data_IF_276757182952
#
_entry.id   IF_276757182952
#
_cell.length_a   1.000
_cell.length_b   1.000
_cell.length_c   1.000
_cell.angle_alpha   90.00
_cell.angle_beta   90.00
_cell.angle_gamma   90.00
#
_symmetry.space_group_name_H-M   'P 1'
#
loop_
_entity.id
_entity.type
_entity.pdbx_description
1 polymer ?
#
# COMPACT_ATOMS: atom_id res chain seq x y z
N UNK A 1 26.49 61.52 7.78
CA UNK A 1 24.92 61.24 8.31
C UNK A 1 23.93 60.35 7.01
N UNK A 2 23.35 61.62 6.32
CA UNK A 2 22.92 61.01 4.76
C UNK A 2 23.09 59.44 3.97
N UNK A 3 24.17 59.02 3.74
CA UNK A 3 25.12 57.78 3.44
C UNK A 3 24.46 56.71 4.29
N UNK A 4 25.08 56.68 5.40
CA UNK A 4 24.36 55.59 6.23
C UNK A 4 23.05 55.03 6.39
N UNK A 5 21.60 55.99 6.06
CA UNK A 5 20.86 55.48 6.39
C UNK A 5 19.96 55.00 4.92
N UNK A 6 20.84 55.24 3.65
CA UNK A 6 20.51 54.92 2.33
C UNK A 6 20.80 53.00 2.48
N UNK A 7 22.18 52.84 3.17
CA UNK A 7 23.01 51.82 3.23
C UNK A 7 22.17 50.63 3.99
N UNK A 8 21.57 51.67 5.16
CA UNK A 8 20.40 50.78 6.17
C UNK A 8 19.36 50.14 5.62
N UNK A 9 18.77 51.44 4.87
CA UNK A 9 17.29 51.07 3.82
C UNK A 9 17.84 50.14 2.97
N UNK A 10 18.34 49.76 2.24
CA UNK A 10 18.87 49.15 1.09
C UNK A 10 18.80 47.58 1.88
N UNK A 11 19.99 47.68 3.31
CA UNK A 11 19.77 46.12 3.50
C UNK A 11 19.07 45.69 3.69
N UNK A 12 17.53 46.28 4.78
CA UNK A 12 16.41 45.83 5.20
C UNK A 12 15.66 45.55 4.11
N UNK A 13 15.65 46.30 2.57
CA UNK A 13 14.92 46.13 1.74
C UNK A 13 15.50 44.11 1.11
N UNK A 14 16.43 44.04 0.80
CA UNK A 14 17.25 42.96 0.50
C UNK A 14 16.94 41.92 1.67
N UNK A 15 16.81 41.91 2.75
CA UNK A 15 16.56 40.61 3.68
C UNK A 15 15.09 40.39 3.81
N UNK A 16 14.38 41.51 3.42
CA UNK A 16 12.66 41.09 2.85
C UNK A 16 12.78 40.39 1.78
N UNK A 17 13.09 40.09 1.06
CA UNK A 17 13.06 39.54 -0.15
C UNK A 17 13.65 38.22 -0.68
N UNK A 18 14.21 37.67 0.58
CA UNK A 18 14.69 36.16 0.31
C UNK A 18 13.97 34.84 1.30
N UNK A 19 12.90 35.41 1.17
CA UNK A 19 11.99 34.24 2.18
C UNK A 19 10.74 33.95 1.20
N UNK A 20 10.62 34.28 -0.40
CA UNK A 20 9.33 33.52 -1.17
C UNK A 20 10.26 32.49 -2.15
N UNK A 21 10.27 31.88 -1.53
CA UNK A 21 10.37 30.50 -3.10
C UNK A 21 10.96 29.04 -2.16
N UNK A 22 8.83 29.01 -1.40
CA UNK A 22 8.44 27.59 -1.05
C UNK A 22 7.82 27.02 -2.22
N UNK A 23 8.41 26.79 -2.87
CA UNK A 23 8.13 25.88 -4.37
C UNK A 23 7.14 24.70 -4.09
N UNK A 24 6.12 24.70 -4.00
CA UNK A 24 5.30 23.87 -4.36
C UNK A 24 5.28 22.53 -4.70
N UNK A 25 6.07 21.49 -4.03
CA UNK A 25 6.22 20.28 -4.38
C UNK A 25 4.76 19.27 -4.49
N UNK A 26 4.19 19.60 -5.36
CA UNK A 26 2.49 18.41 -5.64
C UNK A 26 3.75 17.03 -6.01
N UNK A 27 3.75 16.27 -4.80
CA UNK A 27 3.35 15.16 -5.06
C UNK A 27 2.54 14.58 -4.93
N UNK A 28 1.64 14.42 -6.41
CA UNK A 28 0.66 13.48 -6.76
C UNK A 28 1.45 12.39 -7.49
N UNK A 29 2.22 11.97 -6.34
CA UNK A 29 2.73 10.45 -6.75
C UNK A 29 1.63 9.72 -7.63
N UNK A 30 1.40 9.59 -8.38
CA UNK A 30 0.54 8.54 -9.16
C UNK A 30 0.59 7.50 -8.26
N UNK A 31 -0.84 7.56 -8.25
CA UNK A 31 -1.66 5.74 -7.13
C UNK A 31 -1.01 4.97 -7.57
N UNK A 32 -0.76 4.04 -6.63
CA UNK A 32 0.50 2.54 -7.47
C UNK A 32 -1.73 1.86 -7.17
N UNK A 33 -1.70 1.47 -8.90
CA UNK A 33 -3.21 1.29 -9.25
C UNK A 33 -3.81 0.31 -7.78
N UNK A 34 -4.68 0.68 -7.25
CA UNK A 34 -5.53 0.09 -6.26
C UNK A 34 -5.24 0.27 -4.77
N UNK A 35 -4.63 1.06 -4.74
CA UNK A 35 -3.95 1.97 -2.77
C UNK A 35 -4.02 2.95 -3.02
N UNK A 36 -4.76 4.05 -2.14
CA UNK A 36 -4.66 5.10 -1.78
C UNK A 36 -3.30 5.67 -1.18
N UNK A 37 -3.02 6.75 -1.77
CA UNK A 37 -1.43 6.96 -1.12
C UNK A 37 -1.77 7.68 0.49
N UNK A 38 -0.66 6.92 1.23
CA UNK A 38 -0.48 7.29 2.53
C UNK A 38 0.67 8.19 3.22
N UNK A 39 0.28 8.75 4.10
CA UNK A 39 1.17 9.75 4.87
C UNK A 39 2.67 8.45 5.95
N UNK A 40 3.28 8.71 5.85
CA UNK A 40 4.65 8.22 6.94
C UNK A 40 3.63 7.63 7.47
N UNK A 41 2.79 8.14 8.70
CA UNK A 41 2.02 7.83 9.88
C UNK A 41 1.02 6.78 9.59
N UNK A 42 0.45 7.40 8.44
CA UNK A 42 -0.32 5.87 8.58
C UNK A 42 0.26 4.34 7.90
N UNK A 43 1.32 4.81 7.02
CA UNK A 43 2.60 3.35 6.84
C UNK A 43 2.37 2.56 7.95
N UNK A 44 2.85 3.21 9.48
CA UNK A 44 3.45 2.28 10.42
C UNK A 44 1.44 1.70 11.12
N UNK A 45 0.88 1.84 10.73
CA UNK A 45 -0.76 1.19 10.56
C UNK A 45 -0.41 0.02 10.24
N UNK A 46 -0.87 -1.78 10.82
CA UNK A 46 -0.99 -2.59 10.17
C UNK A 46 -2.27 -2.83 8.80
N UNK A 47 -2.00 -3.57 8.36
CA UNK A 47 -2.82 -2.66 6.97
C UNK A 47 -4.54 -3.91 7.31
N UNK A 48 -4.36 -5.07 8.21
CA UNK A 48 -5.53 -5.29 8.90
C UNK A 48 -6.85 -3.94 9.60
N UNK A 49 -6.02 -3.30 10.35
CA UNK A 49 -6.56 -2.16 11.71
C UNK A 49 -6.89 -1.34 10.70
N UNK A 50 -6.14 -0.44 9.26
CA UNK A 50 -7.17 0.39 8.19
C UNK A 50 -8.44 -0.39 7.63
N UNK A 51 -7.42 -1.76 7.02
CA UNK A 51 -8.99 -2.55 5.93
C UNK A 51 -9.85 -3.08 7.18
N UNK A 52 -9.62 -2.98 8.39
CA UNK A 52 -11.27 -3.05 9.00
C UNK A 52 -12.18 -2.27 9.09
N UNK A 53 -11.94 -0.67 8.22
CA UNK A 53 -12.57 -0.10 8.28
C UNK A 53 -12.74 0.68 6.72
N UNK A 54 -11.95 0.30 6.20
CA UNK A 54 -11.44 0.54 4.59
C UNK A 54 -12.51 -0.47 3.62
N UNK A 55 -12.20 -1.72 4.07
CA UNK A 55 -12.73 -3.00 3.23
C UNK A 55 -13.28 -3.88 4.43
N UNK A 56 -14.09 -3.62 5.27
CA UNK A 56 -14.47 -4.52 6.16
C UNK A 56 -14.83 -5.95 5.86
N UNK A 57 -15.60 -6.23 4.66
CA UNK A 57 -16.16 -7.54 4.12
C UNK A 57 -14.45 -8.71 3.64
N UNK A 58 -13.77 -8.12 3.44
CA UNK A 58 -11.75 -8.31 2.85
C UNK A 58 -11.09 -8.89 4.01
N UNK A 59 -11.22 -7.79 4.85
CA UNK A 59 -10.52 -8.19 6.34
C UNK A 59 -11.36 -9.17 7.59
N UNK A 60 -12.61 -9.27 7.20
CA UNK A 60 -13.77 -10.13 7.78
C UNK A 60 -13.17 -11.46 7.03
N UNK A 61 -13.12 -11.96 5.92
CA UNK A 61 -13.25 -12.75 4.95
C UNK A 61 -11.12 -13.33 5.24
N UNK A 62 -10.35 -12.98 5.39
CA UNK A 62 -9.02 -12.62 6.08
C UNK A 62 -8.89 -13.10 7.08
N UNK A 63 -9.75 -12.14 8.45
CA UNK A 63 -9.44 -12.81 9.89
C UNK A 63 -10.07 -13.91 9.98
N UNK A 64 -11.27 -14.65 8.70
CA UNK A 64 -12.10 -16.10 9.19
C UNK A 64 -11.22 -17.06 8.69
N UNK A 65 -10.20 -16.48 7.95
CA UNK A 65 -9.29 -17.78 6.84
C UNK A 65 -8.53 -18.44 7.69
N UNK A 66 -7.61 -19.87 7.73
CA UNK A 66 -7.00 -20.22 7.87
C UNK A 66 -5.35 -19.72 7.70
N UNK A 67 -5.40 -18.43 6.97
CA UNK A 67 -4.21 -17.55 7.00
C UNK A 67 -4.21 -16.27 7.86
N UNK A 68 -6.04 -16.17 8.45
CA UNK A 68 -5.75 -14.67 9.19
C UNK A 68 -5.74 -15.80 10.56
N UNK A 69 -6.25 -16.46 10.84
CA UNK A 69 -5.92 -17.46 12.10
C UNK A 69 -4.50 -17.74 12.74
N UNK A 70 -3.70 -17.97 11.37
CA UNK A 70 -2.11 -18.24 11.14
C UNK A 70 -1.69 -17.70 11.07
N UNK A 71 -2.06 -16.19 11.05
CA UNK A 71 -1.35 -14.47 11.41
C UNK A 71 -0.74 -14.52 9.75
N UNK A 72 -0.89 -14.92 9.20
CA UNK A 72 0.02 -14.40 7.99
C UNK A 72 -0.64 -12.92 7.49
N UNK A 73 0.12 -12.15 7.62
CA UNK A 73 -0.02 -10.84 7.21
C UNK A 73 -0.65 -10.27 5.97
N UNK A 74 -1.50 -9.20 5.68
CA UNK A 74 -1.72 -8.67 4.19
C UNK A 74 -0.53 -8.75 3.57
N UNK A 75 0.54 -8.21 3.86
CA UNK A 75 2.12 -7.92 3.31
C UNK A 75 2.67 -9.21 3.08
N UNK A 76 2.39 -10.33 3.59
CA UNK A 76 3.20 -12.15 2.99
C UNK A 76 2.50 -12.42 1.52
N UNK A 77 1.29 -11.72 1.32
CA UNK A 77 1.03 -11.89 -0.72
C UNK A 77 0.86 -10.80 -1.28
N UNK A 78 0.65 -9.72 -0.68
CA UNK A 78 0.43 -8.03 -1.29
C UNK A 78 1.59 -7.34 -1.26
N UNK A 79 3.09 -7.62 -0.76
CA UNK A 79 4.02 -7.25 -0.60
C UNK A 79 3.78 -5.65 0.47
N UNK A 80 4.85 -5.20 0.75
CA UNK A 80 4.77 -3.78 1.89
C UNK A 80 4.78 -2.99 0.68
N UNK A 81 4.98 -1.30 1.40
CA UNK A 81 3.82 -0.22 0.58
C UNK A 81 5.24 0.01 -0.77
N UNK A 82 6.25 -0.29 -0.57
CA UNK A 82 7.13 -0.52 -1.55
C UNK A 82 7.05 -1.55 -2.81
N UNK A 83 7.05 -2.58 -2.38
CA UNK A 83 6.35 -3.39 -3.40
C UNK A 83 5.31 -4.10 -3.46
N UNK A 84 4.27 -3.12 -2.94
CA UNK A 84 2.54 -3.86 -3.35
C UNK A 84 2.33 -3.89 -4.35
N UNK A 85 1.12 -5.62 -4.27
CA UNK A 85 0.68 -5.58 -5.43
C UNK A 85 -0.50 -5.79 -5.03
N UNK A 86 -1.96 -5.44 -5.53
CA UNK A 86 -3.41 -5.62 -5.40
C UNK A 86 -3.50 -7.38 -5.69
N UNK A 87 -2.65 -7.80 -6.38
CA UNK A 87 -2.98 -9.27 -7.01
C UNK A 87 -2.07 -10.02 -6.77
N UNK A 88 -1.14 -10.75 -5.52
CA UNK A 88 -0.47 -11.66 -5.59
C UNK A 88 0.04 -12.40 -7.04
N UNK A 89 1.13 -13.10 -7.39
CA UNK A 89 1.65 -14.06 -8.16
C UNK A 89 1.42 -15.60 -7.22
N UNK A 90 1.68 -16.71 -8.56
CA UNK A 90 1.46 -18.01 -8.27
C UNK A 90 2.72 -18.20 -7.45
N UNK A 91 4.04 -17.18 -7.84
CA UNK A 91 5.38 -17.37 -7.27
C UNK A 91 4.95 -17.24 -5.76
N UNK A 92 4.28 -15.91 -5.14
CA UNK A 92 3.87 -15.51 -3.66
C UNK A 92 3.65 -16.77 -3.10
N UNK A 93 2.68 -17.42 -3.38
CA UNK A 93 1.89 -18.73 -2.79
C UNK A 93 3.40 -20.15 -2.61
N UNK A 94 3.70 -19.85 -3.98
CA UNK A 94 4.72 -20.67 -3.71
C UNK A 94 6.07 -20.66 -2.40
N UNK A 95 6.27 -19.54 -2.10
CA UNK A 95 7.14 -19.28 -0.92
C UNK A 95 5.85 -20.78 0.16
N UNK A 96 5.21 -20.99 0.63
CA UNK A 96 4.65 -21.72 1.47
C UNK A 96 3.79 -23.01 0.77
N UNK A 97 3.56 -23.08 -0.28
CA UNK A 97 2.73 -23.79 -0.90
C UNK A 97 3.55 -24.50 -2.14
N UNK A 98 5.01 -24.61 -2.29
CA UNK A 98 5.99 -25.16 -3.36
C UNK A 98 5.44 -26.56 -3.64
N UNK A 99 4.79 -27.39 -3.07
CA UNK A 99 3.74 -28.78 -3.42
C UNK A 99 2.66 -28.36 -4.47
N UNK A 100 1.69 -26.92 -3.82
CA UNK A 100 0.82 -26.79 -5.03
C UNK A 100 1.26 -26.62 -5.80
N UNK A 101 2.15 -26.01 -5.96
CA UNK A 101 2.34 -26.07 -7.59
C UNK A 101 2.72 -26.49 -8.54
N UNK A 102 2.99 -27.70 -8.12
CA UNK A 102 3.22 -28.74 -8.83
C UNK A 102 1.65 -29.56 -9.50
N UNK A 103 1.25 -29.70 -8.08
CA UNK A 103 -0.23 -30.21 -8.02
C UNK A 103 -1.16 -30.19 -9.09
N UNK A 104 -1.41 -28.51 -9.26
CA UNK A 104 -2.37 -27.63 -9.14
C UNK A 104 -1.81 -27.15 -10.97
N UNK A 105 -3.07 -26.99 -11.95
CA UNK A 105 -2.99 -26.69 -13.15
C UNK A 105 -2.13 -25.40 -12.86
N UNK A 106 -1.32 -25.36 -13.81
CA UNK A 106 0.14 -23.94 -14.18
C UNK A 106 -0.55 -22.80 -14.77
N UNK A 107 -1.72 -23.07 -15.75
CA UNK A 107 -2.04 -21.91 -16.78
C UNK A 107 -3.24 -20.91 -16.00
N UNK A 108 -3.90 -21.29 -14.59
CA UNK A 108 -4.87 -20.64 -13.87
C UNK A 108 -4.36 -20.27 -12.81
N UNK A 109 -4.11 -18.77 -12.07
CA UNK A 109 -4.13 -18.53 -10.64
C UNK A 109 -5.10 -19.45 -9.72
N UNK A 110 -4.54 -19.61 -8.58
CA UNK A 110 -5.11 -20.26 -7.44
C UNK A 110 -6.73 -19.37 -6.99
N UNK A 111 -7.19 -18.54 -7.49
CA UNK A 111 -8.28 -17.91 -7.24
C UNK A 111 -9.46 -18.29 -8.17
N UNK A 112 -9.13 -19.00 -9.23
CA UNK A 112 -9.94 -19.41 -10.02
C UNK A 112 -11.20 -20.59 -9.46
N UNK A 113 -10.33 -21.45 -8.53
CA UNK A 113 -11.10 -22.17 -7.65
C UNK A 113 -11.28 -21.94 -6.24
N UNK A 114 -10.32 -21.41 -5.90
CA UNK A 114 -10.37 -20.62 -4.62
C UNK A 114 -11.12 -19.45 -4.32
N UNK A 115 -11.92 -18.98 -3.23
CA UNK A 115 -12.47 -17.55 -3.07
C UNK A 115 -11.15 -16.52 -2.46
N UNK A 116 -10.49 -15.73 -2.92
CA UNK A 116 -10.06 -14.86 -2.38
C UNK A 116 -9.95 -14.30 -0.81
N UNK A 117 -9.21 -14.22 -0.05
CA UNK A 117 -8.58 -13.76 1.21
C UNK A 117 -9.45 -15.08 2.05
N UNK A 118 -10.95 -15.73 1.72
CA UNK A 118 -11.08 -16.62 2.81
C UNK A 118 -10.57 -18.01 2.42
N UNK A 119 -9.55 -18.08 0.64
CA UNK A 119 -9.25 -19.44 0.60
C UNK A 119 -10.00 -20.51 0.59
N UNK A 120 -11.05 -20.71 0.45
CA UNK A 120 -11.67 -21.95 0.72
C UNK A 120 -11.87 -22.42 -0.82
N UNK A 121 -12.06 -23.74 -0.77
CA UNK A 121 -12.56 -24.07 -2.27
C UNK A 121 -14.03 -23.71 -2.46
N UNK A 122 -14.04 -23.42 -3.81
CA UNK A 122 -15.64 -23.04 -4.26
C UNK A 122 -16.20 -24.60 -4.35
N UNK A 123 -17.76 -24.91 -3.83
CA UNK A 123 -18.31 -26.30 -4.18
C UNK A 123 -18.53 -26.70 -5.49
N UNK A 124 -18.29 -27.63 -5.79
CA UNK A 124 -18.31 -27.92 -6.97
C UNK A 124 -19.46 -27.93 -8.02
N UNK A 125 -20.60 -27.44 -7.52
CA UNK A 125 -21.91 -27.60 -8.11
C UNK A 125 -22.16 -26.24 -8.91
N UNK A 126 -21.66 -24.59 -8.61
CA UNK A 126 -21.79 -23.77 -9.35
C UNK A 126 -21.13 -24.08 -10.69
N UNK A 127 -21.45 -24.16 -11.58
CA UNK A 127 -21.27 -24.26 -13.10
C UNK A 127 -22.25 -23.29 -13.92
#
# INVERSE_FOLDING_TARGET
MKRRNVILAGLVLVLLGLMVSGTTATAAEKEKAGHPQLSQQEMLIDCADCHREATPEIEKEWFGSVHGIAMVKCYQCHGTFEEFAVTPTRATCGTCHADMLQKCPQDRPCWECHVPHAFKEKKSDEK
#
